data_IF_299519879435
#
_entry.id   IF_299519879435
#
_cell.length_a   1.000
_cell.length_b   1.000
_cell.length_c   1.000
_cell.angle_alpha   90.00
_cell.angle_beta   90.00
_cell.angle_gamma   90.00
#
_symmetry.space_group_name_H-M   'P 1'
#
loop_
_entity.id
_entity.type
_entity.pdbx_description
1 polymer ?
#
# COMPACT_ATOMS: atom_id res chain seq x y z
N UNK A 1 -0.09 -8.59 8.12
CA UNK A 1 -0.07 -10.08 7.05
C UNK A 1 0.32 -9.47 6.30
N UNK A 2 0.93 -10.23 5.12
CA UNK A 2 1.20 -10.23 3.78
C UNK A 2 -0.12 -10.03 2.97
N UNK A 3 -0.34 -8.99 2.11
CA UNK A 3 -1.23 -9.14 1.06
C UNK A 3 -0.82 -9.95 0.26
N UNK A 4 -1.46 -10.86 0.41
CA UNK A 4 -1.15 -12.39 -0.56
C UNK A 4 -1.35 -11.78 -2.09
N UNK A 5 -1.66 -10.76 -2.49
CA UNK A 5 -2.09 -10.41 -4.21
C UNK A 5 -0.49 -9.85 -4.71
N UNK A 6 -0.83 -10.49 -5.70
CA UNK A 6 0.44 -10.41 -6.52
C UNK A 6 0.18 -9.98 -8.01
N UNK A 7 0.43 -8.78 -8.27
CA UNK A 7 0.04 -7.90 -9.63
C UNK A 7 1.42 -8.48 -10.60
N UNK A 8 0.78 -9.09 -11.70
CA UNK A 8 1.80 -9.55 -12.21
C UNK A 8 1.48 -8.62 -13.59
N UNK A 9 3.02 -8.21 -14.25
CA UNK A 9 2.46 -7.13 -15.26
C UNK A 9 2.30 -5.62 -14.96
N UNK A 10 2.73 -4.88 -16.37
CA UNK A 10 2.96 -3.75 -15.90
C UNK A 10 1.42 -2.95 -15.50
N UNK A 11 0.06 -3.70 -16.10
CA UNK A 11 -0.93 -2.99 -16.50
C UNK A 11 -1.44 -3.31 -15.33
N UNK A 12 -1.86 -4.46 -14.59
CA UNK A 12 -2.00 -5.02 -12.95
C UNK A 12 -1.53 -3.66 -12.30
N UNK A 13 -0.26 -3.80 -12.10
CA UNK A 13 0.84 -2.98 -11.21
C UNK A 13 0.03 -1.90 -11.00
N UNK A 14 -0.11 -0.92 -12.48
CA UNK A 14 -0.24 0.43 -12.30
C UNK A 14 -2.12 0.27 -12.31
N UNK A 15 -2.94 -0.26 -11.99
CA UNK A 15 -4.51 -0.25 -12.13
C UNK A 15 -4.21 -0.43 -10.51
N UNK A 16 -3.50 -1.41 -9.29
CA UNK A 16 -3.70 -1.14 -8.51
C UNK A 16 -2.81 0.96 -7.77
N UNK A 17 -1.78 1.04 -8.11
CA UNK A 17 -1.56 2.63 -7.86
C UNK A 17 -2.49 3.58 -8.70
N UNK A 18 -2.75 3.37 -9.87
CA UNK A 18 -4.19 4.00 -10.12
C UNK A 18 -5.43 4.61 -8.64
N UNK A 19 -5.77 2.96 -8.39
CA UNK A 19 -7.05 2.89 -7.36
C UNK A 19 -6.73 3.32 -6.25
N UNK A 20 -5.67 3.56 -6.00
CA UNK A 20 -4.59 3.68 -4.35
C UNK A 20 -4.51 5.55 -4.11
N UNK A 21 -4.00 6.03 -5.50
CA UNK A 21 -3.79 7.08 -5.73
C UNK A 21 -4.95 7.99 -6.11
N UNK A 22 -5.80 7.62 -6.45
CA UNK A 22 -7.25 7.93 -6.96
C UNK A 22 -8.07 8.08 -5.19
N UNK A 23 -7.94 7.14 -4.26
CA UNK A 23 -8.65 6.86 -2.83
C UNK A 23 -7.70 8.01 -2.05
N UNK A 24 -6.37 8.03 -2.47
CA UNK A 24 -5.78 8.98 -1.53
C UNK A 24 -4.98 9.90 -2.21
N UNK A 25 -5.44 10.98 -2.96
CA UNK A 25 -4.30 11.61 -3.56
C UNK A 25 -3.33 12.84 -3.08
N UNK A 26 -3.68 12.53 -1.55
CA UNK A 26 -2.30 13.48 -0.71
C UNK A 26 -1.77 12.42 0.00
N UNK A 27 -1.33 11.36 -0.19
CA UNK A 27 -0.74 10.28 -0.05
C UNK A 27 0.72 10.90 0.32
N UNK A 28 1.48 10.39 1.56
CA UNK A 28 2.67 10.73 1.82
C UNK A 28 3.38 10.03 2.31
N UNK A 29 4.53 9.40 2.26
CA UNK A 29 6.00 9.28 3.18
C UNK A 29 6.52 10.19 4.39
N UNK A 30 6.43 9.72 5.12
CA UNK A 30 7.20 9.89 6.55
C UNK A 30 8.25 9.15 7.10
N UNK A 31 8.82 9.52 7.87
CA UNK A 31 9.86 8.96 8.92
C UNK A 31 10.62 7.53 7.82
N UNK A 32 10.87 7.78 6.88
CA UNK A 32 12.13 6.78 6.20
C UNK A 32 12.91 6.36 6.47
N UNK A 33 13.02 5.18 6.34
CA UNK A 33 14.38 4.41 6.77
C UNK A 33 14.80 3.27 5.76
N UNK A 34 15.91 3.27 5.57
CA UNK A 34 16.64 2.24 4.08
C UNK A 34 17.50 1.49 4.81
N UNK A 35 17.53 0.19 4.56
CA UNK A 35 17.92 -0.59 4.75
C UNK A 35 18.85 -1.85 3.53
N UNK A 36 19.82 -1.96 2.85
CA UNK A 36 20.60 -2.06 1.97
C UNK A 36 21.15 -3.69 2.48
N UNK A 37 20.77 -4.86 1.65
CA UNK A 37 21.09 -6.10 1.76
C UNK A 37 21.85 -6.29 -0.08
N UNK A 38 21.85 -7.44 0.04
CA UNK A 38 23.11 -8.02 -1.52
C UNK A 38 21.99 -7.96 -2.39
N UNK A 39 20.56 -8.35 -2.09
CA UNK A 39 19.53 -8.77 -3.50
C UNK A 39 19.01 -7.71 -3.27
N UNK A 40 18.23 -6.52 -1.76
CA UNK A 40 17.30 -6.11 -1.94
C UNK A 40 17.58 -5.02 -1.24
N UNK A 41 16.20 -3.53 -1.50
CA UNK A 41 16.74 -2.77 -0.06
C UNK A 41 15.33 -2.75 0.20
N UNK A 42 15.20 -2.53 1.43
CA UNK A 42 14.14 -2.99 2.54
C UNK A 42 13.98 -1.07 3.13
N UNK A 43 13.05 -0.92 2.64
CA UNK A 43 12.26 0.28 3.41
C UNK A 43 10.87 0.31 4.43
N UNK A 44 11.44 1.58 5.25
CA UNK A 44 10.38 1.41 6.65
C UNK A 44 9.94 3.14 6.55
N UNK A 45 9.04 3.21 6.83
CA UNK A 45 8.16 4.57 6.50
C UNK A 45 6.72 4.67 7.24
N UNK A 46 6.25 5.84 7.53
CA UNK A 46 4.74 6.18 7.99
C UNK A 46 4.12 6.50 6.81
N UNK A 47 3.01 5.81 6.34
CA UNK A 47 1.84 6.30 5.04
C UNK A 47 1.12 6.80 5.56
N UNK A 48 0.88 7.80 5.35
CA UNK A 48 -0.16 8.74 5.45
C UNK A 48 -1.32 9.18 4.41
N UNK A 49 -2.65 9.32 4.39
CA UNK A 49 -3.33 9.95 3.26
C UNK A 49 -4.18 10.19 3.85
N UNK A 50 -5.56 10.60 3.02
CA UNK A 50 -7.01 11.48 3.65
C UNK A 50 -7.73 10.59 2.39
N UNK A 51 -8.62 9.72 3.03
CA UNK A 51 -9.68 9.39 2.30
C UNK A 51 -10.71 10.04 1.40
N UNK A 52 -9.96 10.74 -0.10
CA UNK A 52 -10.96 11.86 -0.42
C UNK A 52 -11.59 11.39 -1.78
N UNK A 53 -11.33 9.98 -2.32
CA UNK A 53 -11.95 9.01 -3.67
C UNK A 53 -12.67 7.98 -3.17
N UNK A 54 -13.26 7.41 -3.82
CA UNK A 54 -13.82 5.94 -4.23
C UNK A 54 -12.67 4.83 -3.19
N UNK A 55 -12.87 3.87 -2.34
CA UNK A 55 -11.78 2.98 -1.82
C UNK A 55 -12.67 1.51 -1.77
N UNK A 56 -12.40 0.45 -2.40
CA UNK A 56 -13.18 -0.52 -2.47
C UNK A 56 -14.27 -0.68 -2.60
N UNK A 57 -15.22 0.31 -3.88
CA UNK A 57 -16.62 0.89 -4.04
C UNK A 57 -16.98 0.88 -2.82
N UNK A 58 -16.32 1.92 -1.87
CA UNK A 58 -17.61 2.86 -0.55
C UNK A 58 -16.76 4.20 -1.15
N UNK A 59 -17.76 4.69 -1.08
CA UNK A 59 -17.65 6.13 -0.43
C UNK A 59 -16.88 6.88 -0.10
N UNK A 60 -15.94 8.02 0.26
CA UNK A 60 -14.74 8.45 0.58
C UNK A 60 -15.48 9.08 1.99
N UNK A 61 -14.38 8.76 2.84
CA UNK A 61 -15.31 9.20 4.12
C UNK A 61 -14.35 10.61 4.43
N UNK A 62 -13.29 10.82 4.51
CA UNK A 62 -12.74 12.08 4.54
C UNK A 62 -11.85 12.12 5.68
N UNK A 63 -11.56 10.58 6.10
CA UNK A 63 -10.90 10.57 7.18
C UNK A 63 -9.49 10.38 7.29
N UNK A 64 -8.49 10.75 7.54
CA UNK A 64 -7.23 10.93 7.64
C UNK A 64 -6.90 9.29 8.10
N UNK A 65 -5.40 8.60 7.54
CA UNK A 65 -4.90 7.37 8.29
C UNK A 65 -3.25 7.39 8.36
N UNK A 66 -2.90 6.99 9.34
CA UNK A 66 -1.11 6.52 9.45
C UNK A 66 -0.38 5.59 10.06
N UNK A 67 -0.07 4.48 9.00
CA UNK A 67 -0.14 3.46 9.29
C UNK A 67 1.46 3.29 9.32
N UNK A 68 2.15 2.32 9.73
CA UNK A 68 3.67 1.85 9.44
C UNK A 68 4.09 1.02 8.16
N UNK A 69 4.91 0.99 7.51
CA UNK A 69 4.45 0.21 6.40
C UNK A 69 6.43 -0.36 6.27
N UNK A 70 6.68 -1.46 5.55
CA UNK A 70 7.99 -2.20 5.61
C UNK A 70 7.66 -2.61 4.01
N UNK A 71 8.74 -2.10 3.21
CA UNK A 71 8.33 -2.14 1.65
C UNK A 71 9.88 -2.68 1.10
N UNK A 72 9.87 -3.97 0.94
CA UNK A 72 11.02 -4.92 0.01
C UNK A 72 10.73 -4.43 -1.65
N UNK A 73 12.36 -4.00 -2.05
CA UNK A 73 12.29 -3.68 -3.67
C UNK A 73 13.83 -5.31 -3.81
N UNK A 74 13.11 -5.68 -4.21
CA UNK A 74 14.18 -6.88 -5.37
C UNK A 74 14.69 -6.14 -6.49
N UNK A 75 15.91 -6.48 -6.80
CA UNK A 75 16.17 -5.82 -7.99
C UNK A 75 17.47 -6.67 -8.57
N UNK A 76 17.15 -6.47 -9.99
CA UNK A 76 18.13 -7.17 -10.97
C UNK A 76 18.78 -6.18 -12.32
N UNK A 77 19.97 -5.89 -11.35
CA UNK A 77 20.83 -4.56 -12.24
C UNK A 77 19.92 -3.73 -11.53
N UNK A 78 19.97 -2.57 -12.70
CA UNK A 78 19.10 -1.44 -12.09
C UNK A 78 18.24 -1.29 -11.86
N UNK A 79 17.16 -2.28 -12.38
CA UNK A 79 16.03 -2.71 -12.41
C UNK A 79 15.14 -2.89 -10.94
N UNK A 80 13.97 -2.69 -10.95
CA UNK A 80 12.88 -3.42 -9.69
C UNK A 80 12.53 -4.28 -10.36
N UNK A 81 12.50 -5.58 -9.91
CA UNK A 81 11.77 -6.93 -10.49
C UNK A 81 10.88 -7.31 -9.47
N UNK A 82 10.41 -6.56 -8.17
CA UNK A 82 9.46 -7.42 -7.35
C UNK A 82 9.68 -6.06 -6.19
N UNK A 83 8.30 -6.39 -5.96
CA UNK A 83 8.26 -5.22 -4.25
C UNK A 83 7.01 -6.20 -3.51
N UNK A 84 7.85 -5.90 -2.30
CA UNK A 84 6.80 -6.66 -1.13
C UNK A 84 6.35 -5.58 -0.15
N UNK A 85 4.81 -5.50 -0.20
CA UNK A 85 4.75 -4.58 1.44
C UNK A 85 4.14 -4.97 2.41
N UNK A 86 4.38 -4.68 3.58
CA UNK A 86 3.48 -5.34 4.86
C UNK A 86 3.19 -4.06 5.48
N UNK A 87 2.16 -4.10 5.75
CA UNK A 87 1.12 -3.30 6.46
C UNK A 87 0.44 -3.94 7.83
N UNK A 88 -0.13 -2.97 8.22
CA UNK A 88 -1.85 -3.50 9.27
C UNK A 88 -2.64 -2.93 8.44
N UNK A 89 -3.62 -3.66 7.76
CA UNK A 89 -4.76 -3.36 6.89
C UNK A 89 -5.54 -3.14 7.47
N UNK A 90 -5.88 -3.86 8.55
CA UNK A 90 -6.85 -3.50 9.89
C UNK A 90 -6.74 -1.84 10.37
N UNK A 91 -6.02 -1.74 10.67
CA UNK A 91 -5.53 -0.62 11.01
C UNK A 91 -5.78 0.90 10.65
N UNK A 92 -5.31 0.63 8.99
CA UNK A 92 -5.87 1.47 7.86
C UNK A 92 -7.29 1.61 7.68
N UNK A 93 -8.24 0.24 7.84
CA UNK A 93 -9.68 0.71 7.04
C UNK A 93 -10.20 1.25 8.73
N UNK A 94 -10.01 0.72 9.62
CA UNK A 94 -10.01 1.25 10.90
C UNK A 94 -10.54 2.72 11.43
N UNK A 95 -8.62 3.38 10.99
CA UNK A 95 -8.80 4.37 10.91
C UNK A 95 -9.78 5.16 9.66
N UNK A 96 -9.53 5.07 8.79
CA UNK A 96 -10.97 5.66 7.86
C UNK A 96 -12.26 4.98 7.96
N UNK A 97 -12.70 4.53 8.76
CA UNK A 97 -13.74 4.08 9.38
C UNK A 97 -14.75 3.24 7.99
N UNK A 98 -14.05 2.61 7.02
CA UNK A 98 -14.43 1.39 6.49
C UNK A 98 -13.93 -0.10 6.83
N UNK A 99 -14.11 -0.33 7.79
CA UNK A 99 -13.64 -2.12 8.06
C UNK A 99 -14.68 -2.61 7.29
N UNK A 100 -15.29 -2.41 6.39
CA UNK A 100 -15.90 -3.71 5.61
C UNK A 100 -15.27 -3.64 4.01
N UNK A 101 -14.02 -2.66 3.79
CA UNK A 101 -13.19 -2.86 2.73
C UNK A 101 -12.07 -3.90 3.36
N UNK A 102 -11.88 -4.49 4.78
CA UNK A 102 -10.83 -5.27 5.11
C UNK A 102 -11.00 -6.51 3.90
N UNK A 103 -11.73 -7.40 3.86
CA UNK A 103 -12.53 -8.37 2.85
C UNK A 103 -11.68 -8.21 1.73
N UNK A 104 -11.92 -7.13 0.82
CA UNK A 104 -11.65 -6.02 -0.33
C UNK A 104 -9.87 -6.46 -0.54
N UNK A 105 -9.06 -6.03 0.89
CA UNK A 105 -8.03 -6.05 1.16
C UNK A 105 -7.56 -7.70 1.41
N UNK A 106 -7.80 -8.41 1.97
CA UNK A 106 -7.22 -9.18 2.38
C UNK A 106 -6.97 -10.37 1.19
N UNK A 107 -7.81 -10.47 -0.18
CA UNK A 107 -8.39 -10.94 -0.91
C UNK A 107 -9.35 -11.93 -1.01
N UNK A 108 -10.66 -12.04 -1.31
CA UNK A 108 -10.46 -13.18 -1.66
C UNK A 108 -10.13 -14.46 -2.45
N UNK A 109 -9.59 -15.39 -1.36
CA UNK A 109 -8.74 -16.50 -1.42
C UNK A 109 -9.52 -17.53 -2.79
#
# INVERSE_FOLDING_TARGET
>A
MATSEVYDGADEVMGYYIATRTAFPDQRHENVRMHFAEDCVITEFDLLGTNKGPFYGLEPTGKSFKVPICAIFFFEGDRIVNERIYFDSASLVSQIGQGAALAGLLGDS
#
